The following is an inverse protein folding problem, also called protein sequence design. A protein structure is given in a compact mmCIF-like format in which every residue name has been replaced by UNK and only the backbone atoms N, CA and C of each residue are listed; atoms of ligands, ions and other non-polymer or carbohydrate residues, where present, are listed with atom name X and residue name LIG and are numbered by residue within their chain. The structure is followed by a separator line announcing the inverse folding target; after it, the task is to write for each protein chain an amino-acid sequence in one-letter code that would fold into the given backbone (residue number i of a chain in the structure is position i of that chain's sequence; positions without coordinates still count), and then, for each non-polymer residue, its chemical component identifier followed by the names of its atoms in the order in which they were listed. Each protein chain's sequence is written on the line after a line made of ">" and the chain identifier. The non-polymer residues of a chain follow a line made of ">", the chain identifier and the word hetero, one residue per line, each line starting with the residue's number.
data_IF_220131826813
#
_entry.id   IF_220131826813
#
_cell.length_a   1.000
_cell.length_b   1.000
_cell.length_c   1.000
_cell.angle_alpha   90.00
_cell.angle_beta   90.00
_cell.angle_gamma   90.00
#
_symmetry.space_group_name_H-M   'P 1'
#
loop_
_entity.id
_entity.type
_entity.pdbx_description
1 polymer ?
#
# COMPACT_ATOMS: atom_id res chain seq x y z
N UNK A 1 -23.09 -16.70 24.12
CA UNK A 1 -23.19 -15.27 22.95
C UNK A 1 -21.96 -14.78 23.17
N UNK A 2 -21.29 -14.35 24.45
CA UNK A 2 -20.08 -13.18 23.73
C UNK A 2 -18.93 -14.20 22.62
N UNK A 3 -18.61 -15.18 22.33
CA UNK A 3 -18.17 -16.18 21.48
C UNK A 3 -18.57 -15.67 20.29
N UNK A 4 -19.71 -15.93 20.23
CA UNK A 4 -20.36 -15.88 19.02
C UNK A 4 -20.34 -14.71 18.51
N UNK A 5 -20.88 -13.76 19.31
CA UNK A 5 -20.46 -11.96 18.99
C UNK A 5 -19.29 -11.56 18.42
N UNK A 6 -18.04 -12.16 19.27
CA UNK A 6 -16.85 -11.92 18.73
C UNK A 6 -16.64 -12.39 17.50
N UNK A 7 -17.14 -13.88 17.02
CA UNK A 7 -16.80 -14.28 15.90
C UNK A 7 -17.43 -13.60 14.17
N UNK A 8 -18.78 -13.51 15.27
CA UNK A 8 -19.56 -11.97 14.02
C UNK A 8 -18.72 -11.09 13.71
N UNK A 9 -18.24 -10.21 14.99
CA UNK A 9 -17.52 -9.08 14.98
C UNK A 9 -16.37 -9.26 13.85
N UNK A 10 -15.56 -10.71 13.92
CA UNK A 10 -14.22 -11.12 13.46
C UNK A 10 -14.36 -11.36 11.67
N UNK A 11 -15.36 -11.47 11.38
CA UNK A 11 -16.06 -11.59 10.16
C UNK A 11 -16.52 -10.22 9.60
N UNK A 12 -17.12 -9.09 10.11
CA UNK A 12 -17.08 -7.69 10.04
C UNK A 12 -15.80 -6.96 9.71
N UNK A 13 -15.30 -7.10 10.69
CA UNK A 13 -13.43 -6.61 10.44
C UNK A 13 -12.79 -7.07 9.25
N UNK A 14 -12.73 -8.77 9.16
CA UNK A 14 -12.31 -9.41 7.61
C UNK A 14 -12.84 -8.63 6.60
N UNK A 15 -14.08 -8.76 6.32
CA UNK A 15 -13.96 -7.68 5.33
C UNK A 15 -14.29 -5.73 5.66
N UNK A 16 -13.79 -5.63 6.24
CA UNK A 16 -13.92 -4.05 6.59
C UNK A 16 -12.46 -3.83 5.29
N UNK A 17 -11.26 -4.65 5.75
CA UNK A 17 -10.21 -4.34 4.80
C UNK A 17 -10.76 -4.13 3.04
N UNK A 18 -11.73 -4.17 2.39
CA UNK A 18 -12.46 -3.61 1.31
C UNK A 18 -12.63 -2.45 1.38
N UNK A 19 -12.25 -1.52 2.53
CA UNK A 19 -12.32 -0.12 2.68
C UNK A 19 -10.96 0.32 1.61
N UNK A 20 -9.62 -0.06 2.31
CA UNK A 20 -8.88 0.23 1.66
C UNK A 20 -8.66 0.43 0.28
N UNK A 21 -9.06 -1.09 -0.05
CA UNK A 21 -9.12 -0.93 -1.44
C UNK A 21 -10.09 -0.02 -2.42
N UNK A 22 -10.95 0.48 -1.79
CA UNK A 22 -12.12 1.63 -2.16
C UNK A 22 -11.94 2.76 -2.18
N UNK A 23 -10.90 2.81 -1.03
CA UNK A 23 -10.22 4.43 -0.88
C UNK A 23 -9.24 4.56 -2.13
N UNK A 24 -8.32 3.18 -2.12
CA UNK A 24 -7.26 3.36 -3.26
C UNK A 24 -7.58 3.53 -4.70
N UNK A 25 -9.13 3.27 -5.23
CA UNK A 25 -9.84 2.82 -6.46
C UNK A 25 -10.42 4.49 -6.36
N UNK A 26 -10.45 5.39 -5.12
CA UNK A 26 -11.76 6.41 -5.15
C UNK A 26 -10.05 7.63 -5.53
N UNK A 27 -9.64 7.64 -4.55
CA UNK A 27 -8.52 8.43 -4.54
C UNK A 27 -8.00 9.11 -5.99
N UNK A 28 -8.32 10.34 -5.81
CA UNK A 28 -6.65 11.04 -6.78
C UNK A 28 -5.29 10.60 -7.10
N UNK A 29 -4.89 10.12 -8.05
CA UNK A 29 -3.40 9.91 -8.00
C UNK A 29 -2.29 10.42 -6.79
N UNK A 30 -2.65 11.71 -6.67
CA UNK A 30 -1.75 12.50 -5.98
C UNK A 30 -2.53 12.30 -4.54
N UNK A 31 -3.66 12.63 -4.11
CA UNK A 31 -3.82 12.37 -2.49
C UNK A 31 -3.99 11.15 -1.93
N UNK A 32 -3.50 9.79 -3.08
CA UNK A 32 -3.85 8.64 -2.35
C UNK A 32 -2.80 8.45 -1.36
N UNK A 33 -1.97 8.60 -1.23
CA UNK A 33 -1.20 8.15 0.02
C UNK A 33 -1.11 9.11 1.52
N UNK A 34 -1.79 10.29 1.10
CA UNK A 34 -2.76 10.65 2.48
C UNK A 34 -3.55 9.66 2.53
N UNK A 35 -4.37 9.87 2.33
CA UNK A 35 -5.84 9.24 2.60
C UNK A 35 -5.60 7.91 3.01
N UNK A 36 -4.75 6.93 2.27
CA UNK A 36 -4.44 5.66 3.08
C UNK A 36 -3.32 5.77 4.18
N UNK A 37 -2.71 7.00 4.78
CA UNK A 37 -1.88 7.33 6.06
C UNK A 37 -2.81 7.48 7.32
N UNK A 38 -4.65 7.75 6.93
CA UNK A 38 -5.44 8.19 7.62
C UNK A 38 -6.22 6.72 7.90
N UNK A 39 -5.80 5.73 7.82
CA UNK A 39 -6.53 4.44 8.02
C UNK A 39 -5.84 3.94 9.85
N UNK A 40 -4.53 3.61 9.83
CA UNK A 40 -3.89 3.64 11.11
C UNK A 40 -3.91 4.55 11.95
N UNK A 41 -4.28 5.74 12.03
CA UNK A 41 -4.16 6.77 12.89
C UNK A 41 -5.80 6.62 13.62
N UNK A 42 -6.98 6.36 12.34
CA UNK A 42 -8.42 6.17 12.65
C UNK A 42 -8.08 5.12 13.58
N UNK A 43 -7.54 3.85 13.51
CA UNK A 43 -7.48 2.76 14.37
C UNK A 43 -7.10 3.12 15.68
N UNK A 44 -6.05 3.92 15.97
CA UNK A 44 -5.58 4.40 17.16
C UNK A 44 -6.37 5.08 17.61
N UNK A 45 -7.30 6.17 17.40
CA UNK A 45 -7.92 6.99 17.57
C UNK A 45 -9.43 5.99 18.39
N UNK A 46 -9.43 4.89 17.67
CA UNK A 46 -10.54 4.08 17.91
C UNK A 46 -10.28 3.15 19.35
N UNK A 47 -8.87 2.75 19.33
CA UNK A 47 -8.07 1.83 20.01
C UNK A 47 -8.42 2.90 21.70
N UNK A 48 -7.58 4.47 21.49
CA UNK A 48 -7.82 5.22 22.79
C UNK A 48 -9.28 5.29 22.89
N UNK A 49 -10.47 5.25 21.99
CA UNK A 49 -11.25 5.70 23.01
C UNK A 49 -12.02 4.25 23.62
N UNK A 50 -12.10 3.04 22.67
CA UNK A 50 -11.76 1.84 23.50
C UNK A 50 -11.40 1.92 24.90
N UNK A 51 -9.77 2.36 24.93
CA UNK A 51 -9.37 2.12 26.53
C UNK A 51 -10.18 2.96 27.62
N UNK A 52 -10.12 4.31 26.90
CA UNK A 52 -10.72 5.31 28.20
C UNK A 52 -11.93 4.74 28.47
N UNK A 53 -12.98 3.91 27.69
CA UNK A 53 -14.23 3.34 28.28
C UNK A 53 -14.07 2.71 28.92
N UNK A 54 -12.91 1.82 28.34
CA UNK A 54 -12.62 0.39 29.45
C UNK A 54 -12.17 0.65 30.74
N UNK A 55 -11.66 1.75 30.90
CA UNK A 55 -11.37 2.48 32.21
C UNK A 55 -12.60 3.04 33.30
N UNK A 56 -13.06 3.87 32.51
CA UNK A 56 -14.43 4.28 32.81
C UNK A 56 -15.71 3.58 33.08
N UNK A 57 -15.72 3.03 32.52
CA UNK A 57 -17.28 1.90 32.27
C UNK A 57 -16.58 0.43 32.12
N UNK A 58 -18.10 -0.48 32.42
CA UNK A 58 -18.24 -1.78 32.25
C UNK A 58 -17.89 -2.48 30.63
N UNK A 59 -17.29 -4.03 30.41
CA UNK A 59 -16.94 -4.17 29.51
C UNK A 59 -18.20 -3.77 28.43
N UNK A 60 -19.75 -4.08 29.29
CA UNK A 60 -20.88 -4.29 28.78
C UNK A 60 -21.68 -3.00 27.98
N UNK A 61 -21.02 -1.51 28.53
CA UNK A 61 -20.99 -0.56 28.15
C UNK A 61 -20.40 -0.08 27.11
N UNK A 62 -18.92 -0.58 27.07
CA UNK A 62 -17.94 -0.17 26.44
C UNK A 62 -18.14 -0.60 24.84
N UNK A 63 -19.13 -1.94 24.74
CA UNK A 63 -19.38 -2.61 23.63
C UNK A 63 -20.72 -2.14 23.18
N UNK A 64 -21.95 -1.93 24.07
CA UNK A 64 -22.87 -1.26 23.55
C UNK A 64 -22.30 0.50 23.23
N UNK A 65 -21.61 0.86 23.80
CA UNK A 65 -20.74 2.49 22.96
C UNK A 65 -20.18 1.99 21.26
N UNK A 66 -19.49 1.10 21.16
CA UNK A 66 -19.02 0.16 20.17
C UNK A 66 -20.02 0.63 18.85
N UNK A 67 -21.30 0.34 18.88
CA UNK A 67 -22.48 0.24 18.07
C UNK A 67 -22.97 1.68 17.34
N UNK A 68 -22.80 2.85 18.60
CA UNK A 68 -23.03 3.99 17.66
C UNK A 68 -22.11 4.29 16.48
N UNK A 69 -20.61 3.84 16.46
CA UNK A 69 -19.77 4.40 15.60
C UNK A 69 -20.23 3.35 13.94
N UNK A 70 -20.52 1.95 14.22
CA UNK A 70 -20.96 0.34 13.41
C UNK A 70 -22.27 1.39 12.33
N UNK A 71 -23.47 1.68 13.52
CA UNK A 71 -24.47 2.39 12.39
C UNK A 71 -24.06 3.38 11.49
N UNK A 72 -23.10 4.66 12.45
CA UNK A 72 -22.91 5.94 12.15
C UNK A 72 -21.94 5.52 10.73
N UNK A 73 -21.20 4.44 10.36
CA UNK A 73 -20.15 4.20 9.08
C UNK A 73 -21.29 3.37 7.92
N UNK A 74 -22.42 2.78 8.54
CA UNK A 74 -23.79 1.75 7.70
C UNK A 74 -24.27 3.51 7.16
N UNK A 75 -24.98 4.32 7.87
CA UNK A 75 -25.27 5.53 7.31
C UNK A 75 -24.42 6.38 5.66
N UNK A 76 -23.17 6.46 7.01
CA UNK A 76 -22.08 7.07 5.82
C UNK A 76 -22.15 6.63 4.92
N UNK A 77 -22.04 5.34 4.42
CA UNK A 77 -21.58 4.26 3.35
C UNK A 77 -22.80 4.78 2.60
N UNK A 78 -23.95 4.74 2.81
CA UNK A 78 -24.91 5.21 1.66
C UNK A 78 -25.07 6.28 0.80
N UNK A 79 -24.62 7.32 1.21
CA UNK A 79 -24.25 8.21 0.86
C UNK A 79 -22.52 8.40 -0.27
N UNK A 80 -22.44 7.42 -0.29
CA UNK A 80 -20.68 7.20 -1.21
C UNK A 80 -20.82 6.14 -2.38
N UNK A 81 -20.76 6.95 -3.46
CA UNK A 81 -20.73 6.45 -4.86
C UNK A 81 -20.24 5.05 -4.74
N UNK A 82 -20.50 4.16 -5.42
CA UNK A 82 -19.73 3.06 -5.92
C UNK A 82 -18.02 3.55 -6.74
N UNK A 83 -17.11 2.11 -6.24
CA UNK A 83 -15.69 2.57 -7.15
C UNK A 83 -16.26 2.87 -8.78
N UNK A 84 -16.10 3.88 -8.94
CA UNK A 84 -15.79 4.02 -10.68
C UNK A 84 -14.88 2.41 -11.54
N UNK A 85 -14.02 2.23 -10.95
CA UNK A 85 -12.78 1.00 -11.38
C UNK A 85 -13.82 -0.39 -11.77
N UNK A 86 -15.04 -0.25 -10.86
CA UNK A 86 -15.66 -1.45 -10.14
C UNK A 86 -16.78 -1.33 -11.45
N UNK A 87 -17.23 -0.31 -11.34
CA UNK A 87 -18.47 -0.05 -12.26
C UNK A 87 -18.46 -0.34 -13.94
N UNK A 88 -17.02 0.51 -14.11
CA UNK A 88 -16.44 0.25 -15.56
C UNK A 88 -15.80 -0.98 -15.64
N UNK A 89 -15.22 -1.75 -14.97
CA UNK A 89 -15.54 -3.36 -14.83
C UNK A 89 -16.69 -3.98 -15.10
N UNK A 90 -17.92 -4.27 -14.52
CA UNK A 90 -18.98 -4.42 -14.95
C UNK A 90 -20.01 -3.61 -16.21
N UNK A 91 -19.00 -2.54 -17.10
CA UNK A 91 -20.07 -2.64 -18.17
C UNK A 91 -20.88 -1.81 -17.57
N UNK A 92 -21.15 -0.53 -16.63
CA UNK A 92 -21.96 0.19 -16.16
C UNK A 92 -21.30 1.41 -16.83
N UNK A 93 -20.95 1.63 -17.61
CA UNK A 93 -20.04 2.64 -18.20
C UNK A 93 -20.99 4.40 -17.89
N UNK A 94 -22.00 4.27 -17.69
CA UNK A 94 -22.41 5.87 -17.15
C UNK A 94 -22.50 6.21 -15.81
N UNK A 95 -22.86 5.31 -15.13
CA UNK A 95 -22.68 4.96 -13.65
C UNK A 95 -21.43 5.52 -12.83
N UNK A 96 -20.45 4.60 -13.66
CA UNK A 96 -18.87 5.18 -13.30
C UNK A 96 -18.44 6.42 -14.03
N UNK A 97 -18.61 7.08 -14.79
CA UNK A 97 -18.44 8.79 -15.04
C UNK A 97 -19.49 9.81 -14.35
N UNK A 98 -20.41 9.55 -13.67
CA UNK A 98 -21.29 9.92 -12.84
C UNK A 98 -20.41 10.13 -11.51
N UNK A 99 -19.91 8.70 -11.23
CA UNK A 99 -19.20 8.42 -9.66
C UNK A 99 -17.58 9.16 -9.74
N UNK A 100 -17.08 9.30 -11.12
CA UNK A 100 -15.85 9.63 -10.78
C UNK A 100 -16.48 11.84 -10.75
N UNK A 101 -17.15 11.91 -11.61
CA UNK A 101 -17.25 13.35 -11.70
C UNK A 101 -18.09 13.79 -10.16
N UNK A 102 -18.80 12.72 -9.12
CA UNK A 102 -18.64 13.23 -7.87
C UNK A 102 -17.10 13.47 -7.48
N UNK A 103 -16.69 11.99 -7.78
CA UNK A 103 -15.24 12.17 -6.67
C UNK A 103 -14.56 13.21 -6.91
N UNK A 104 -14.52 13.95 -8.36
CA UNK A 104 -13.01 14.79 -8.75
C UNK A 104 -13.54 15.99 -8.81
N UNK A 105 -15.12 16.38 -9.29
CA UNK A 105 -15.65 17.26 -9.50
C UNK A 105 -16.06 17.67 -11.06
N UNK A 106 -16.56 18.53 -11.50
CA UNK A 106 -16.69 19.37 -12.81
C UNK A 106 -15.73 19.64 -13.80
N UNK A 107 -15.09 18.81 -14.37
CA UNK A 107 -13.35 18.76 -14.71
C UNK A 107 -13.20 18.23 -16.10
N UNK A 108 -12.17 18.92 -16.52
CA UNK A 108 -11.88 18.76 -18.27
C UNK A 108 -11.31 16.98 -18.43
N UNK A 109 -10.41 16.69 -16.96
CA UNK A 109 -9.64 15.91 -16.96
C UNK A 109 -10.33 14.23 -16.91
N UNK A 110 -12.22 14.56 -16.10
CA UNK A 110 -12.60 13.51 -16.21
C UNK A 110 -12.74 12.33 -17.77
N UNK A 111 -12.97 12.77 -18.44
CA UNK A 111 -13.03 11.95 -19.74
C UNK A 111 -12.00 11.49 -20.23
N UNK A 112 -11.00 12.11 -20.01
CA UNK A 112 -9.64 11.22 -19.55
C UNK A 112 -9.03 10.22 -19.19
N UNK A 113 -9.34 10.48 -17.52
CA UNK A 113 -9.16 9.24 -16.42
C UNK A 113 -10.11 7.96 -17.00
N UNK A 114 -11.94 8.76 -17.15
CA UNK A 114 -12.53 7.80 -17.72
C UNK A 114 -12.07 6.36 -19.25
N UNK A 115 -11.62 7.54 -19.76
CA UNK A 115 -11.03 6.56 -21.14
C UNK A 115 -10.11 5.46 -20.51
N UNK A 116 -8.90 6.29 -20.12
CA UNK A 116 -8.11 4.81 -19.06
C UNK A 116 -8.47 3.91 -18.57
N UNK A 117 -9.35 4.11 -17.45
CA UNK A 117 -10.16 3.18 -16.94
C UNK A 117 -10.93 2.06 -17.76
N UNK A 118 -11.45 2.68 -18.88
CA UNK A 118 -12.16 1.63 -19.74
C UNK A 118 -10.91 0.99 -20.49
N UNK A 119 -9.91 1.05 -21.17
CA UNK A 119 -9.13 0.50 -21.39
C UNK A 119 -8.07 -0.25 -20.68
N UNK A 120 -7.96 -0.09 -19.43
CA UNK A 120 -7.64 -0.77 -18.57
C UNK A 120 -8.43 -2.14 -17.96
N UNK A 121 -9.49 -1.84 -17.75
CA UNK A 121 -10.55 -2.65 -17.89
C UNK A 121 -10.69 -3.74 -18.95
N UNK A 122 -10.69 -3.34 -20.12
CA UNK A 122 -11.19 -4.30 -21.56
C UNK A 122 -9.20 -5.22 -21.17
N UNK A 123 -9.13 -4.79 -21.01
CA UNK A 123 -7.20 -5.56 -21.25
C UNK A 123 -7.37 -6.37 -20.01
N UNK A 124 -8.27 -6.21 -18.94
CA UNK A 124 -8.27 -7.26 -17.28
C UNK A 124 -9.04 -8.33 -17.96
N UNK A 125 -10.51 -8.05 -18.76
CA UNK A 125 -11.43 -9.06 -18.99
C UNK A 125 -10.78 -10.08 -19.84
N UNK A 126 -9.83 -9.91 -20.54
CA UNK A 126 -9.23 -10.70 -21.62
C UNK A 126 -8.00 -12.19 -21.36
N UNK A 127 -7.72 -11.39 -19.83
CA UNK A 127 -7.07 -12.23 -19.29
C UNK A 127 -7.50 -12.96 -17.62
N UNK A 128 -8.43 -13.32 -17.21
CA UNK A 128 -8.93 -14.53 -16.28
C UNK A 128 -8.08 -15.50 -16.05
N UNK A 129 -6.40 -14.92 -15.43
CA UNK A 129 -5.78 -15.66 -15.03
C UNK A 129 -5.90 -16.40 -13.53
N UNK A 130 -5.51 -17.90 -13.43
CA UNK A 130 -5.92 -18.29 -11.94
C UNK A 130 -4.93 -17.83 -11.29
N UNK A 131 -5.23 -17.41 -9.71
CA UNK A 131 -4.24 -17.11 -8.34
C UNK A 131 -3.43 -18.20 -8.00
N UNK A 132 -3.75 -19.12 -8.28
CA UNK A 132 -3.23 -20.29 -8.31
C UNK A 132 -1.43 -20.72 -8.95
N UNK A 133 -1.97 -19.90 -10.39
CA UNK A 133 -0.93 -20.20 -11.77
C UNK A 133 -0.11 -19.16 -11.51
N UNK A 134 -0.64 -17.96 -10.75
CA UNK A 134 0.00 -16.74 -11.00
C UNK A 134 1.12 -17.02 -9.17
N UNK A 135 0.53 -17.59 -8.23
CA UNK A 135 1.45 -17.78 -7.58
C UNK A 135 2.79 -18.76 -7.89
N UNK A 136 2.68 -19.69 -8.73
CA UNK A 136 3.96 -20.12 -9.33
C UNK A 136 4.75 -19.47 -9.74
N UNK A 137 4.35 -17.69 -10.37
CA UNK A 137 5.07 -17.06 -10.65
C UNK A 137 6.64 -16.35 -9.87
N UNK A 138 7.84 -16.37 -10.74
CA UNK A 138 8.94 -15.74 -9.55
C UNK A 138 8.81 -14.28 -9.27
N UNK A 139 7.90 -13.58 -9.96
CA UNK A 139 7.21 -12.00 -9.96
C UNK A 139 6.58 -12.19 -8.77
N UNK A 140 5.98 -13.40 -8.29
CA UNK A 140 4.75 -13.00 -7.33
C UNK A 140 4.95 -14.19 -6.11
N UNK A 141 5.89 -15.12 -6.10
CA UNK A 141 5.96 -15.71 -5.48
C UNK A 141 7.20 -15.05 -4.28
N UNK A 142 8.36 -14.62 -5.04
CA UNK A 142 9.27 -13.90 -4.05
C UNK A 142 8.69 -12.63 -3.33
N UNK A 143 7.88 -11.72 -3.97
CA UNK A 143 7.18 -10.96 -2.81
C UNK A 143 6.59 -11.42 -1.73
N UNK A 144 5.63 -12.49 -2.05
CA UNK A 144 4.71 -13.22 -1.19
C UNK A 144 5.61 -13.50 0.17
N UNK A 145 6.46 -13.84 -0.30
CA UNK A 145 7.78 -14.97 1.15
C UNK A 145 8.11 -13.96 1.97
N UNK A 146 8.23 -12.41 0.98
CA UNK A 146 8.88 -10.91 1.53
C UNK A 146 8.12 -10.56 2.60
N UNK A 147 6.85 -10.64 2.11
CA UNK A 147 5.61 -10.34 2.93
C UNK A 147 5.00 -11.29 3.89
N UNK A 148 5.16 -12.66 3.78
CA UNK A 148 4.90 -13.56 4.79
C UNK A 148 5.69 -13.72 5.92
N UNK A 149 7.10 -13.53 5.29
CA UNK A 149 8.13 -13.65 6.81
C UNK A 149 8.20 -12.21 7.51
N UNK A 150 7.68 -11.36 7.37
CA UNK A 150 7.32 -9.93 7.82
C UNK A 150 6.47 -9.86 8.49
N UNK A 151 5.40 -10.35 7.98
CA UNK A 151 4.36 -10.71 9.05
C UNK A 151 4.61 -11.64 10.15
N UNK A 152 5.42 -12.49 9.88
CA UNK A 152 5.61 -13.32 10.68
C UNK A 152 6.54 -12.86 11.94
N UNK A 153 7.39 -12.26 11.48
CA UNK A 153 8.63 -11.47 12.23
C UNK A 153 7.76 -10.31 13.17
N UNK A 154 6.78 -9.46 12.70
CA UNK A 154 5.60 -8.62 12.88
C UNK A 154 4.70 -9.29 14.03
N UNK A 155 4.40 -10.34 14.12
CA UNK A 155 3.74 -11.35 15.14
C UNK A 155 4.40 -11.73 16.19
N UNK A 156 5.59 -12.64 15.84
CA UNK A 156 6.39 -12.78 16.72
C UNK A 156 7.18 -11.99 18.15
N UNK A 157 7.22 -10.50 17.42
CA UNK A 157 7.57 -8.82 18.04
C UNK A 157 6.79 -9.13 19.29
N UNK A 158 5.58 -9.60 19.21
CA UNK A 158 4.80 -9.33 20.65
C UNK A 158 4.24 -8.28 20.63
N UNK A 159 4.00 -7.28 19.49
CA UNK A 159 3.50 -6.29 19.48
C UNK A 159 1.93 -6.41 19.82
N UNK A 160 1.19 -7.13 19.12
CA UNK A 160 -0.43 -7.87 19.19
C UNK A 160 -0.73 -8.20 20.27
N UNK A 161 0.51 -8.82 21.21
CA UNK A 161 0.25 -9.24 22.35
C UNK A 161 0.12 -8.58 23.42
N UNK A 162 0.88 -7.08 23.15
CA UNK A 162 1.01 -6.17 24.54
C UNK A 162 -0.15 -5.36 24.06
N UNK A 163 -0.23 -5.09 22.90
CA UNK A 163 -1.93 -4.53 22.38
C UNK A 163 -3.18 -5.47 23.18
N UNK A 164 -3.12 -6.27 22.88
CA UNK A 164 -4.43 -7.21 23.84
C UNK A 164 -4.68 -7.43 24.42
N UNK A 165 -3.01 -7.78 25.54
CA UNK A 165 -3.43 -8.06 26.83
C UNK A 165 -2.72 -6.65 27.67
N UNK A 166 -2.66 -5.12 26.75
CA UNK A 166 -2.09 -4.24 27.69
C UNK A 166 -1.78 -4.23 29.54
N UNK A 167 -3.63 -4.16 29.63
CA UNK A 167 -3.82 -4.52 31.43
C UNK A 167 -3.13 -5.25 31.90
N UNK A 168 -3.33 -6.63 31.37
CA UNK A 168 -2.44 -7.87 32.21
C UNK A 168 -0.97 -7.88 31.98
N UNK A 169 -0.40 -7.21 31.14
CA UNK A 169 1.10 -6.55 31.09
C UNK A 169 1.37 -6.44 32.35
N UNK A 170 0.59 -4.92 32.00
CA UNK A 170 1.03 -3.88 33.04
C UNK A 170 0.67 -4.47 34.71
N UNK A 171 -0.22 -5.39 34.49
CA UNK A 171 -0.49 -5.74 36.31
C UNK A 171 0.80 -6.87 36.62
N UNK A 172 1.17 -7.69 35.55
CA UNK A 172 2.27 -8.92 35.42
C UNK A 172 4.13 -7.53 35.81
N UNK A 173 3.70 -6.84 35.88
CA UNK A 173 4.87 -5.75 35.66
C UNK A 173 5.09 -5.03 37.37
N UNK A 174 3.59 -5.13 38.08
CA UNK A 174 3.68 -4.57 39.26
C UNK A 174 4.01 -3.17 39.42
N UNK A 175 3.56 -2.55 38.91
CA UNK A 175 3.93 -1.17 38.89
C UNK A 175 2.54 -0.05 39.34
N UNK A 176 3.15 0.59 40.48
CA UNK A 176 2.47 1.78 41.50
C UNK A 176 1.34 2.84 41.14
N UNK A 177 1.13 2.58 39.57
CA UNK A 177 0.11 3.48 39.01
C UNK A 177 -1.46 2.45 38.23
N UNK A 178 -2.52 3.33 38.48
CA UNK A 178 -3.48 2.37 38.37
C UNK A 178 -3.51 1.95 36.49
N UNK A 179 -3.38 0.36 36.87
CA UNK A 179 -3.18 -0.05 34.85
C UNK A 179 -4.61 0.35 34.10
N UNK A 180 -5.05 0.43 34.05
CA UNK A 180 -6.02 1.37 33.26
C UNK A 180 -5.48 2.20 32.91
N UNK A 181 -5.13 3.36 33.54
CA UNK A 181 -5.06 5.22 33.40
C UNK A 181 -3.49 4.65 32.60
N UNK A 182 -3.01 3.98 33.24
CA UNK A 182 -1.53 3.38 31.98
C UNK A 182 -1.99 2.67 30.62
N UNK A 183 -2.81 2.13 30.76
CA UNK A 183 -3.05 1.48 28.94
C UNK A 183 -3.68 2.86 28.74
N UNK A 184 -4.56 3.81 28.81
CA UNK A 184 -4.94 4.81 28.08
C UNK A 184 -3.53 5.71 28.17
N UNK A 185 -2.63 5.45 28.30
CA UNK A 185 -1.52 6.82 28.43
C UNK A 185 -0.59 5.59 27.24
N UNK A 186 -0.35 4.55 26.87
CA UNK A 186 -0.08 3.15 25.77
C UNK A 186 -0.87 3.79 24.95
N UNK A 187 -2.28 4.05 24.76
CA UNK A 187 -3.14 4.28 23.33
C UNK A 187 -2.76 6.01 23.22
N UNK A 188 -2.79 6.75 24.03
CA UNK A 188 -2.43 7.95 23.64
C UNK A 188 -0.94 8.14 22.94
N UNK A 189 0.42 7.39 23.39
CA UNK A 189 1.38 7.37 22.97
C UNK A 189 1.36 6.43 21.79
N UNK A 190 0.60 5.48 21.32
CA UNK A 190 0.00 4.77 19.74
C UNK A 190 -0.58 5.62 19.17
N UNK A 191 -1.26 6.63 19.25
CA UNK A 191 -1.92 8.14 18.70
C UNK A 191 -0.97 8.50 18.04
N UNK A 192 -0.18 9.40 18.96
CA UNK A 192 0.55 10.39 18.36
C UNK A 192 2.20 9.86 17.53
N UNK A 193 2.39 8.24 18.22
CA UNK A 193 3.76 7.89 17.29
C UNK A 193 3.05 7.29 15.89
N UNK A 194 1.51 7.32 15.40
CA UNK A 194 0.93 7.13 14.61
C UNK A 194 0.77 8.23 13.61
N UNK A 195 0.53 9.53 14.02
CA UNK A 195 0.30 10.90 13.58
C UNK A 195 1.86 11.20 12.73
N UNK A 196 2.87 10.57 13.75
CA UNK A 196 4.36 11.16 13.47
C UNK A 196 4.83 10.32 12.43
N UNK A 197 4.58 8.83 12.74
CA UNK A 197 5.22 7.66 12.16
C UNK A 197 4.31 7.94 9.86
N UNK A 198 2.94 8.75 10.34
CA UNK A 198 2.75 8.98 8.56
C UNK A 198 3.71 10.08 8.41
N UNK A 199 3.55 11.20 9.32
CA UNK A 199 4.41 12.33 8.36
C UNK A 199 6.00 11.60 7.98
N UNK A 200 6.34 10.60 8.63
CA UNK A 200 7.73 9.90 8.74
C UNK A 200 7.78 8.88 7.37
N UNK A 201 7.09 8.40 7.06
CA UNK A 201 6.54 7.54 5.94
C UNK A 201 6.68 8.51 4.69
N UNK A 202 6.13 9.88 4.69
CA UNK A 202 6.17 10.33 3.47
C UNK A 202 8.15 11.44 3.00
N UNK A 203 8.82 11.19 3.95
CA UNK A 203 9.76 11.81 4.38
C UNK A 203 11.32 10.39 4.51
N UNK A 204 11.00 9.16 4.44
CA UNK A 204 11.94 8.36 4.59
C UNK A 204 11.65 7.35 3.69
N UNK A 205 12.52 6.20 3.59
CA UNK A 205 12.38 5.15 2.89
C UNK A 205 11.57 3.75 3.61
N UNK A 206 10.49 3.31 2.95
CA UNK A 206 10.19 2.03 3.80
C UNK A 206 10.77 1.19 4.20
N UNK A 207 12.16 0.80 3.85
CA UNK A 207 13.51 -0.04 4.03
C UNK A 207 13.81 0.33 5.67
N UNK A 208 14.31 1.82 5.27
CA UNK A 208 14.85 2.64 6.97
C UNK A 208 13.88 2.29 7.91
N UNK A 209 12.49 2.97 7.19
CA UNK A 209 11.58 3.29 8.56
C UNK A 209 11.31 1.86 9.26
N UNK A 210 11.22 0.81 8.56
CA UNK A 210 10.96 -0.81 9.02
C UNK A 210 12.44 -1.33 10.06
N UNK A 211 13.52 -0.85 9.63
CA UNK A 211 14.09 -0.59 10.27
C UNK A 211 14.64 -0.09 11.96
N UNK A 212 14.46 1.16 11.65
CA UNK A 212 14.58 2.28 13.18
C UNK A 212 12.95 1.80 14.06
N UNK A 213 12.38 1.48 13.25
CA UNK A 213 11.20 1.10 14.10
C UNK A 213 10.92 -0.63 14.77
N UNK A 214 11.52 -1.39 13.90
CA UNK A 214 12.08 -2.42 14.51
C UNK A 214 13.10 -2.84 15.58
N UNK A 215 14.06 -2.07 15.70
CA UNK A 215 15.35 -2.39 16.09
C UNK A 215 14.81 -1.09 17.69
N UNK A 216 14.08 0.20 16.99
CA UNK A 216 13.40 0.38 18.62
C UNK A 216 12.62 0.27 19.46
N UNK A 217 11.62 -1.21 18.71
CA UNK A 217 11.09 -2.00 19.42
C UNK A 217 11.93 -2.94 20.45
N UNK A 218 12.96 -3.53 19.96
CA UNK A 218 13.76 -4.70 19.99
C UNK A 218 14.72 -3.87 21.37
N UNK A 219 15.82 -2.94 21.26
CA UNK A 219 15.28 -2.13 22.97
C UNK A 219 14.82 -1.68 23.62
N UNK A 220 13.76 -1.12 23.46
CA UNK A 220 12.30 -1.20 24.28
C UNK A 220 11.70 -2.45 24.84
N UNK A 221 11.80 -3.82 24.31
CA UNK A 221 11.50 -5.17 24.54
C UNK A 221 13.00 -5.42 25.92
N UNK A 222 14.15 -5.46 25.30
CA UNK A 222 15.28 -5.50 25.90
C UNK A 222 15.25 -4.63 27.05
N UNK A 223 14.58 -3.68 27.27
CA UNK A 223 14.43 -2.58 28.31
C UNK A 223 13.65 -3.37 29.13
N UNK A 224 12.56 -3.43 28.97
CA UNK A 224 11.11 -4.34 29.85
C UNK A 224 12.44 -5.57 30.73
N UNK A 225 13.04 -6.54 29.90
CA UNK A 225 13.44 -7.63 30.27
C UNK A 225 14.50 -7.38 31.60
N UNK A 226 15.09 -6.16 31.13
CA UNK A 226 16.25 -5.98 31.92
C UNK A 226 15.47 -4.96 33.68
N UNK A 227 14.32 -4.87 33.22
CA UNK A 227 14.03 -3.98 34.58
C UNK A 227 13.36 -5.28 35.59
N UNK A 228 13.12 -6.56 35.21
CA UNK A 228 13.09 -7.83 35.81
C UNK A 228 14.19 -8.63 36.47
N UNK A 229 15.36 -7.85 36.14
CA UNK A 229 16.42 -8.79 36.37
C UNK A 229 17.43 -7.46 37.12
N UNK A 230 17.48 -6.72 37.55
CA UNK A 230 17.93 -5.30 38.14
C UNK A 230 16.83 -4.52 38.74
N UNK A 231 15.34 -5.06 38.92
CA UNK A 231 14.57 -4.41 39.66
C UNK A 231 14.87 -2.83 39.78
N UNK A 232 14.77 -2.28 38.51
CA UNK A 232 14.31 -0.73 38.02
C UNK A 232 13.19 -0.16 38.25
N UNK A 233 12.85 0.95 38.87
CA UNK A 233 11.90 1.69 39.38
C UNK A 233 10.40 1.84 38.34
N UNK A 234 9.24 1.58 38.95
CA UNK A 234 8.55 1.00 38.15
C UNK A 234 7.46 1.80 36.82
N UNK A 235 8.46 3.40 36.92
CA UNK A 235 8.34 4.08 35.62
C UNK A 235 8.73 3.81 34.53
N UNK A 236 10.41 2.93 34.76
CA UNK A 236 11.27 2.59 33.81
C UNK A 236 10.43 1.68 33.02
N UNK A 237 9.87 0.26 33.48
CA UNK A 237 9.21 -0.49 32.65
C UNK A 237 7.91 0.20 31.40
N UNK A 238 6.63 0.86 32.43
CA UNK A 238 6.32 1.85 31.76
C UNK A 238 6.68 2.64 30.61
N UNK A 239 8.06 3.31 30.89
CA UNK A 239 8.09 4.05 29.44
C UNK A 239 8.75 3.26 28.51
N UNK A 240 9.44 1.62 28.43
CA UNK A 240 9.77 0.91 27.61
C UNK A 240 8.65 0.60 27.01
N UNK A 241 7.60 -0.02 27.82
CA UNK A 241 6.41 -0.33 26.80
C UNK A 241 5.96 0.85 26.02
N UNK A 242 5.61 1.99 26.37
CA UNK A 242 5.13 3.13 25.58
C UNK A 242 5.97 3.26 24.58
N UNK A 243 7.41 2.96 24.63
CA UNK A 243 8.37 2.85 23.62
C UNK A 243 8.02 2.21 22.73
N UNK A 244 8.03 0.74 23.22
CA UNK A 244 7.98 -0.32 22.41
C UNK A 244 6.52 -0.29 21.60
N UNK A 245 5.13 0.25 22.18
CA UNK A 245 4.07 0.58 21.16
C UNK A 245 4.34 1.52 20.18
N UNK A 246 5.20 2.84 20.82
CA UNK A 246 5.35 3.83 19.87
C UNK A 246 6.24 3.68 18.85
N UNK A 247 7.08 2.78 18.88
CA UNK A 247 8.21 2.63 18.30
C UNK A 247 7.71 1.26 16.94
N UNK A 248 6.73 0.94 17.68
CA UNK A 248 5.45 -0.12 17.00
C UNK A 248 4.80 0.91 15.24
N UNK A 249 4.39 1.62 16.03
CA UNK A 249 3.59 2.13 15.33
C UNK A 249 4.04 3.42 13.67
N UNK A 250 5.85 3.70 14.38
CA UNK A 250 6.75 4.30 13.30
C UNK A 250 6.71 3.82 12.09
N UNK A 251 6.46 2.40 11.70
CA UNK A 251 6.63 1.81 10.68
C UNK A 251 6.18 0.13 10.37
N UNK A 252 6.67 -0.59 11.96
CA UNK A 252 6.73 -2.02 11.99
C UNK A 252 5.72 -2.93 12.15
N UNK A 253 4.45 -1.84 12.62
CA UNK A 253 3.61 -2.10 12.63
C UNK A 253 2.39 -2.34 11.50
N UNK A 254 2.85 -0.78 10.63
CA UNK A 254 1.79 -0.47 9.42
C UNK A 254 2.30 -0.66 8.17
N UNK A 255 3.78 -0.64 7.77
CA UNK A 255 4.58 -1.05 6.32
C UNK A 255 3.90 -2.61 6.15
N UNK A 256 4.16 -3.40 6.90
CA UNK A 256 3.74 -4.99 5.81
C UNK A 256 2.34 -4.81 5.30
N UNK A 257 1.46 -3.79 6.13
CA UNK A 257 -0.09 -4.02 4.78
C UNK A 257 -0.05 -3.08 4.09
N UNK A 258 0.87 -1.52 4.09
CA UNK A 258 0.81 -0.83 3.33
C UNK A 258 1.89 -1.43 1.82
N UNK A 259 2.76 -2.40 2.39
CA UNK A 259 3.88 -2.90 1.54
C UNK A 259 2.52 -4.48 0.51
N UNK A 260 2.04 -4.40 1.27
CA UNK A 260 0.85 -5.77 0.59
C UNK A 260 0.01 -4.61 -0.81
N UNK A 261 -0.13 -3.86 -0.89
CA UNK A 261 -0.63 -2.71 -1.78
C UNK A 261 1.00 -2.39 -2.65
N UNK A 262 1.99 -2.56 -2.49
CA UNK A 262 2.84 -1.90 -3.09
C UNK A 262 3.80 -2.67 -4.13
N UNK A 263 3.88 -4.08 -3.60
CA UNK A 263 4.80 -5.40 -4.01
C UNK A 263 3.92 -6.10 -4.98
N UNK A 264 2.49 -6.10 -4.93
CA UNK A 264 1.78 -6.99 -6.04
C UNK A 264 1.57 -6.61 -7.00
N UNK A 265 1.68 -7.32 -8.24
CA UNK A 265 1.36 -7.02 -9.46
C UNK A 265 -0.27 -6.41 -9.57
N UNK A 266 -0.53 -5.59 -9.85
CA UNK A 266 -1.78 -4.76 -10.37
C UNK A 266 -3.32 -5.61 -10.28
N UNK A 267 -2.86 -6.97 -11.53
CA UNK A 267 -3.50 -8.24 -12.01
C UNK A 267 -3.83 -8.87 -10.92
N UNK A 268 -2.89 -9.62 -10.31
CA UNK A 268 -3.57 -9.85 -9.21
C UNK A 268 -3.61 -9.49 -7.36
N UNK A 269 -3.00 -8.15 -7.57
CA UNK A 269 -3.26 -7.96 -5.87
C UNK A 269 -4.36 -8.39 -4.93
N UNK A 270 -5.59 -8.16 -6.04
CA UNK A 270 -7.02 -7.94 -4.61
C UNK A 270 -6.76 -9.88 -4.47
N UNK A 271 -6.54 -10.83 -5.19
CA UNK A 271 -6.88 -12.47 -5.04
C UNK A 271 -5.33 -12.56 -3.69
N UNK A 272 -3.87 -11.77 -3.72
CA UNK A 272 -2.95 -12.35 -3.25
C UNK A 272 -2.92 -11.40 -2.13
N UNK A 273 -3.28 -10.31 -2.20
CA UNK A 273 -3.59 -9.13 -0.79
C UNK A 273 -4.44 -10.16 0.74
N UNK A 274 -5.66 -10.35 -0.49
CA UNK A 274 -6.89 -11.05 0.30
C UNK A 274 -5.94 -12.31 1.19
N UNK A 275 -5.58 -13.35 0.34
CA UNK A 275 -4.19 -14.45 0.73
C UNK A 275 -3.72 -13.87 1.89
N UNK A 276 -2.95 -13.13 2.11
CA UNK A 276 -2.12 -12.34 2.78
C UNK A 276 -2.09 -12.09 4.10
N UNK A 277 -3.82 -11.31 3.91
CA UNK A 277 -4.19 -10.80 5.10
C UNK A 277 -4.31 -11.66 5.48
N UNK A 278 -5.21 -13.30 4.97
CA UNK A 278 -6.18 -14.07 6.14
C UNK A 278 -4.89 -15.20 6.22
N UNK A 279 -3.05 -15.20 5.87
CA UNK A 279 -2.67 -15.90 6.63
C UNK A 279 -2.00 -15.02 7.79
N UNK A 280 -1.57 -13.45 7.88
CA UNK A 280 -1.51 -12.61 8.75
C UNK A 280 -2.69 -12.62 9.85
N UNK A 281 -4.00 -12.76 9.23
CA UNK A 281 -4.70 -12.87 10.54
C UNK A 281 -4.44 -13.90 11.22
N UNK A 282 -4.21 -15.19 10.73
CA UNK A 282 -4.28 -16.84 11.01
C UNK A 282 -3.04 -16.39 11.93
N UNK A 283 -1.82 -15.56 11.56
CA UNK A 283 -0.49 -16.22 12.69
C UNK A 283 -0.87 -15.00 14.11
N UNK A 284 -1.88 -13.91 13.64
CA UNK A 284 -2.21 -13.28 15.14
C UNK A 284 -2.98 -14.24 15.73
N UNK A 285 -4.10 -14.57 15.37
CA UNK A 285 -4.63 -15.54 16.05
C UNK A 285 -4.07 -16.67 16.80
N UNK A 286 -3.00 -16.90 16.36
CA UNK A 286 -1.57 -18.27 17.22
C UNK A 286 -1.05 -17.44 18.07
N UNK A 287 -0.57 -16.49 17.19
CA UNK A 287 0.35 -15.78 18.69
C UNK A 287 -0.57 -15.12 19.89
N UNK A 288 -1.66 -14.48 19.78
CA UNK A 288 -2.68 -14.03 20.92
C UNK A 288 -2.97 -15.77 21.97
N UNK A 289 -3.49 -16.57 20.85
CA UNK A 289 -3.90 -17.49 21.85
C UNK A 289 -2.40 -18.02 22.55
N UNK A 290 -1.26 -18.52 21.92
CA UNK A 290 -0.24 -19.13 22.65
C UNK A 290 0.24 -18.40 23.62
N UNK A 291 0.18 -16.93 23.74
CA UNK A 291 0.83 -16.11 24.66
C UNK A 291 0.09 -16.50 26.01
N UNK A 292 -0.89 -16.29 26.38
CA UNK A 292 -0.94 -16.96 28.11
C UNK A 292 -0.33 -18.52 28.89
N UNK A 293 -0.45 -19.15 27.88
CA UNK A 293 0.17 -20.74 27.95
C UNK A 293 1.77 -20.20 27.90
N UNK A 294 2.43 -19.25 26.96
CA UNK A 294 3.24 -19.55 27.01
C UNK A 294 4.26 -18.17 28.54
N UNK A 295 3.34 -17.68 28.90
CA UNK A 295 3.52 -16.63 30.07
C UNK A 295 3.40 -17.65 30.98
N UNK A 296 2.49 -18.73 30.99
CA UNK A 296 2.45 -19.39 32.81
C UNK A 296 3.69 -20.39 32.81
N UNK A 297 4.02 -20.84 31.32
CA UNK A 297 5.52 -22.13 31.65
C UNK A 297 6.70 -20.92 31.75
N UNK A 298 6.83 -19.93 31.37
CA UNK A 298 8.36 -19.38 31.34
C UNK A 298 8.07 -18.02 31.74
N UNK A 299 6.82 -17.22 31.89
CA UNK A 299 6.95 -15.71 32.36
C UNK A 299 6.92 -14.69 31.75
N UNK A 300 6.78 -13.78 32.12
CA UNK A 300 7.01 -12.55 31.51
C UNK A 300 8.02 -12.19 30.69
N UNK A 301 8.80 -11.97 31.82
CA UNK A 301 10.69 -11.71 31.73
C UNK A 301 10.90 -12.27 30.14
N UNK A 302 11.21 -13.64 30.23
CA UNK A 302 12.00 -14.30 29.02
C UNK A 302 10.94 -14.30 28.06
N UNK A 303 9.47 -14.16 28.27
CA UNK A 303 8.68 -13.69 26.69
C UNK A 303 9.23 -12.54 26.38
N UNK A 304 9.60 -11.38 26.63
CA UNK A 304 10.35 -9.93 26.72
C UNK A 304 11.81 -10.42 25.85
N UNK A 305 12.22 -10.96 25.90
CA UNK A 305 13.50 -11.56 25.49
C UNK A 305 13.44 -11.97 24.45
N UNK A 306 12.17 -12.91 23.70
CA UNK A 306 11.76 -13.31 22.85
C UNK A 306 11.12 -12.80 21.73
N UNK A 307 10.70 -11.65 22.42
CA UNK A 307 9.97 -10.38 21.11
C UNK A 307 10.98 -9.54 21.13
N UNK A 308 11.70 -9.04 21.83
CA UNK A 308 13.41 -8.13 21.43
C UNK A 308 14.37 -9.07 20.70
N UNK A 309 14.37 -10.34 20.55
CA UNK A 309 15.13 -11.48 19.77
C UNK A 309 14.24 -11.20 18.21
N UNK A 310 13.23 -11.36 18.41
CA UNK A 310 11.94 -11.56 17.00
C UNK A 310 12.28 -10.25 16.15
N UNK A 311 11.88 -9.01 17.17
CA UNK A 311 11.62 -7.85 16.70
C UNK A 311 13.08 -7.22 16.19
N UNK A 312 14.03 -7.53 16.61
CA UNK A 312 15.86 -7.14 15.97
C UNK A 312 15.88 -8.02 14.98
N UNK A 313 15.31 -9.47 14.66
CA UNK A 313 15.87 -10.26 13.56
C UNK A 313 14.89 -9.28 12.43
N UNK A 314 13.66 -9.05 13.12
CA UNK A 314 12.82 -8.02 11.73
C UNK A 314 13.45 -7.19 11.57
N UNK A 315 14.00 -6.47 12.42
CA UNK A 315 14.85 -5.18 11.84
C UNK A 315 15.85 -5.36 11.11
N UNK A 316 17.01 -6.25 11.38
CA UNK A 316 17.81 -6.83 10.19
C UNK A 316 17.17 -7.53 8.95
N UNK A 317 15.93 -8.15 9.18
CA UNK A 317 15.49 -8.57 7.79
C UNK A 317 14.71 -7.36 7.13
N UNK A 318 14.09 -6.35 7.37
CA UNK A 318 13.68 -5.10 7.24
C UNK A 318 15.04 -4.34 6.46
N UNK A 319 16.34 -4.52 6.68
CA UNK A 319 17.36 -4.11 6.09
C UNK A 319 17.73 -4.90 5.11
N UNK A 320 17.89 -6.02 5.12
CA UNK A 320 18.62 -7.34 4.51
C UNK A 320 17.91 -7.48 3.10
N UNK A 321 16.87 -7.50 3.22
CA UNK A 321 16.05 -8.57 2.27
C UNK A 321 14.65 -7.50 1.45
N UNK A 322 14.44 -6.34 2.43
CA UNK A 322 12.64 -5.70 1.97
C UNK A 322 13.30 -4.47 0.93
N UNK A 323 12.79 -5.15 -0.12
CA UNK A 323 12.94 -3.48 -1.31
C UNK A 323 12.45 -2.36 -0.74
N UNK A 324 13.36 -1.42 -1.38
CA UNK A 324 12.72 -0.29 -1.18
C UNK A 324 11.85 0.54 -2.38
N UNK A 325 10.39 0.14 -1.83
CA UNK A 325 8.93 1.20 -2.67
C UNK A 325 9.05 2.44 -2.87
N UNK A 326 9.70 3.24 -2.57
CA UNK A 326 9.13 4.98 -2.10
C UNK A 326 9.92 5.21 -3.59
N UNK A 327 9.06 5.99 -4.08
CA UNK A 327 9.33 6.73 -5.31
C UNK A 327 9.61 5.95 -6.57
N UNK A 328 8.98 4.78 -6.35
CA UNK A 328 9.34 3.66 -7.39
C UNK A 328 8.07 2.89 -8.44
N UNK A 329 7.79 2.87 -9.54
CA UNK A 329 6.93 3.00 -9.92
C UNK A 329 6.24 1.39 -10.02
N UNK A 330 5.07 0.85 -9.71
CA UNK A 330 4.76 -0.13 -9.95
C UNK A 330 5.33 -1.20 -10.91
N UNK A 331 5.68 -0.83 -11.71
CA UNK A 331 6.55 -1.61 -12.94
C UNK A 331 7.32 -1.43 -12.81
N UNK A 332 8.51 -0.91 -12.19
CA UNK A 332 9.72 -1.15 -12.11
C UNK A 332 9.85 -2.18 -10.98
N UNK A 333 9.23 -1.99 -9.95
CA UNK A 333 9.17 -2.90 -8.58
C UNK A 333 8.88 -4.12 -9.17
N UNK A 334 8.15 -4.48 -10.27
CA UNK A 334 7.41 -5.96 -11.17
C UNK A 334 9.12 -6.45 -11.98
N UNK A 335 9.67 -5.48 -12.82
CA UNK A 335 10.46 -5.75 -13.53
C UNK A 335 12.17 -6.28 -12.51
N UNK A 336 11.65 -5.83 -11.41
CA UNK A 336 12.89 -6.32 -10.26
C UNK A 336 13.29 -7.63 -9.86
N UNK A 337 11.41 -8.25 -9.83
CA UNK A 337 11.35 -9.57 -9.29
C UNK A 337 11.86 -10.22 -10.81
N UNK A 338 11.01 -10.03 -11.58
CA UNK A 338 11.27 -10.88 -12.93
C UNK A 338 12.76 -10.96 -13.43
N UNK A 339 13.83 -9.70 -13.33
CA UNK A 339 15.31 -10.00 -14.08
C UNK A 339 16.40 -11.05 -12.83
N UNK A 340 15.72 -11.28 -11.65
CA UNK A 340 16.61 -12.60 -10.67
C UNK A 340 16.36 -13.46 -11.28
N UNK A 341 15.58 -14.00 -12.62
CA UNK A 341 15.40 -15.41 -13.02
C UNK A 341 15.86 -15.49 -14.49
N UNK A 342 17.18 -15.83 -14.63
CA UNK A 342 17.87 -15.81 -16.09
C UNK A 342 16.82 -15.51 -17.32
N UNK A 343 16.26 -13.79 -17.24
CA UNK A 343 16.41 -13.46 -18.80
C UNK A 343 17.60 -13.20 -19.16
N UNK A 344 18.17 -14.10 -20.21
CA UNK A 344 19.15 -13.46 -21.15
C UNK A 344 19.20 -12.28 -21.57
N UNK A 345 20.24 -11.77 -21.27
CA UNK A 345 20.28 -9.83 -22.17
C UNK A 345 19.99 -9.82 -23.63
N UNK A 346 20.45 -10.94 -24.68
CA UNK A 346 19.47 -11.10 -25.60
C UNK A 346 18.64 -10.71 -25.86
N UNK A 347 17.07 -11.20 -24.92
CA UNK A 347 15.62 -10.35 -25.29
C UNK A 347 15.64 -9.76 -24.97
N UNK A 348 16.05 -8.56 -23.73
CA UNK A 348 15.78 -7.61 -23.64
C UNK A 348 16.54 -6.55 -24.97
N UNK A 349 17.08 -6.69 -25.59
CA UNK A 349 17.74 -6.15 -26.94
C UNK A 349 16.97 -6.37 -28.15
N UNK A 350 16.57 -7.48 -27.89
CA UNK A 350 15.38 -7.82 -29.11
C UNK A 350 14.03 -7.23 -29.28
N UNK A 351 13.17 -6.87 -27.75
CA UNK A 351 12.46 -6.18 -27.67
C UNK A 351 12.22 -4.81 -27.55
N UNK A 352 13.26 -4.55 -27.52
CA UNK A 352 13.80 -3.00 -27.10
C UNK A 352 14.59 -2.40 -28.37
N UNK A 353 14.66 -3.45 -29.95
CA UNK A 353 15.16 -3.21 -30.90
C UNK A 353 13.64 -3.12 -31.84
N UNK A 354 13.11 -3.90 -31.56
CA UNK A 354 11.28 -4.35 -32.20
C UNK A 354 10.32 -2.46 -31.72
N UNK A 355 10.56 -2.22 -30.43
CA UNK A 355 9.42 -0.95 -30.09
C UNK A 355 10.68 0.49 -30.64
N UNK A 356 12.20 0.43 -30.68
CA UNK A 356 12.59 1.32 -31.63
C UNK A 356 12.78 1.29 -32.68
N UNK A 357 12.17 0.50 -33.61
CA UNK A 357 12.44 0.84 -34.78
C UNK A 357 11.66 1.88 -35.33
N UNK A 358 12.14 3.08 -35.51
CA UNK A 358 11.57 4.58 -36.41
C UNK A 358 10.67 4.39 -37.17
N UNK A 359 9.36 3.85 -37.10
CA UNK A 359 8.43 4.22 -37.60
C UNK A 359 8.96 6.17 -38.34
N UNK A 360 9.19 5.74 -39.77
CA UNK A 360 9.60 6.99 -39.94
C UNK A 360 8.59 7.70 -39.82
N UNK A 361 8.72 9.20 -39.10
CA UNK A 361 8.30 10.37 -38.94
C UNK A 361 8.38 11.42 -39.30
N UNK A 362 8.05 11.46 -41.22
CA UNK A 362 8.12 12.52 -41.82
C UNK A 362 8.13 13.64 -41.00
N UNK A 363 8.64 14.81 -40.28
CA UNK A 363 8.09 15.90 -39.79
C UNK A 363 7.92 17.21 -41.48
N UNK A 364 7.12 17.38 -41.61
CA UNK A 364 7.32 18.30 -42.74
C UNK A 364 6.80 19.60 -42.13
N UNK A 365 8.11 20.67 -42.27
CA UNK A 365 8.02 22.47 -41.92
C UNK A 365 7.54 23.07 -42.79
N UNK A 366 6.12 23.49 -42.29
CA UNK A 366 5.80 24.03 -42.53
C UNK A 366 5.90 25.81 -42.27
N UNK A 367 6.61 26.39 -43.44
CA UNK A 367 6.57 28.24 -43.24
C UNK A 367 5.60 28.68 -44.11
N UNK A 368 4.68 29.32 -42.60
CA UNK A 368 3.49 29.95 -43.03
C UNK A 368 2.38 29.30 -43.55
N UNK A 369 0.94 28.93 -42.66
CA UNK A 369 -0.16 28.62 -43.47
C UNK A 369 -0.56 30.18 -43.62
N UNK A 370 -1.47 30.57 -44.40
CA UNK A 370 -2.42 31.75 -44.98
C UNK A 370 -3.74 31.43 -44.26
N UNK A 371 -4.30 32.52 -44.20
CA UNK A 371 -5.48 32.58 -42.93
C UNK A 371 -7.29 32.24 -43.43
N UNK A 372 -6.93 31.74 -44.40
CA UNK A 372 -7.39 31.05 -44.93
C UNK A 372 -8.44 29.11 -44.52
N UNK A 373 -7.38 28.99 -43.97
CA UNK A 373 -7.31 27.61 -43.14
C UNK A 373 -7.69 27.84 -41.70
N UNK A 374 -7.73 28.28 -41.23
CA UNK A 374 -8.05 28.68 -39.78
C UNK A 374 -9.63 28.55 -39.28
N UNK A 375 -10.44 28.75 -40.03
CA UNK A 375 -11.98 28.39 -39.85
C UNK A 375 -12.27 26.74 -39.70
N UNK A 376 -11.35 25.77 -40.10
CA UNK A 376 -11.52 24.13 -40.02
C UNK A 376 -10.52 23.75 -38.66
N UNK A 377 -10.32 24.27 -37.97
CA UNK A 377 -9.39 23.65 -36.72
C UNK A 377 -9.62 24.41 -35.63
N UNK A 378 -10.81 23.70 -35.46
CA UNK A 378 -11.40 24.11 -33.37
C UNK A 378 -11.34 22.83 -33.20
N UNK A 379 -10.22 22.08 -32.70
CA UNK A 379 -10.57 20.98 -32.23
C UNK A 379 -9.22 20.49 -31.79
N UNK A 380 -8.43 20.71 -31.12
CA UNK A 380 -7.45 19.99 -30.50
C UNK A 380 -6.00 20.79 -30.87
N UNK A 381 -6.01 21.61 -30.08
CA UNK A 381 -4.47 22.67 -30.17
C UNK A 381 -3.83 22.35 -28.83
N UNK A 382 -2.94 21.74 -28.09
CA UNK A 382 -2.88 22.44 -27.46
C UNK A 382 -1.06 23.35 -27.47
N UNK A 383 -0.79 24.51 -27.26
CA UNK A 383 -0.30 25.20 -27.20
C UNK A 383 1.10 25.03 -26.45
N UNK A 384 2.14 24.94 -27.01
CA UNK A 384 3.60 24.97 -26.53
C UNK A 384 4.79 24.94 -27.45
N UNK A 385 5.13 25.82 -27.74
CA UNK A 385 5.92 26.34 -28.36
C UNK A 385 5.77 25.79 -30.15
N UNK A 386 5.33 26.30 -30.62
CA UNK A 386 5.79 25.77 -32.11
C UNK A 386 5.43 24.27 -33.25
N UNK A 387 4.73 23.45 -32.33
CA UNK A 387 4.66 22.19 -33.09
C UNK A 387 3.21 21.81 -32.51
N UNK A 388 2.75 21.81 -33.65
CA UNK A 388 1.10 20.72 -34.30
C UNK A 388 1.30 19.63 -34.49
N UNK A 389 0.78 18.38 -34.01
CA UNK A 389 1.11 16.61 -34.33
C UNK A 389 -0.28 16.52 -34.43
N UNK A 390 -0.65 16.11 -36.05
CA UNK A 390 -2.23 16.22 -36.43
C UNK A 390 -1.97 14.60 -36.62
N UNK A 391 -2.19 13.94 -36.13
CA UNK A 391 -2.97 12.44 -36.06
C UNK A 391 -4.21 12.04 -36.89
N UNK A 392 -4.15 12.08 -38.32
CA UNK A 392 -5.65 11.51 -38.95
C UNK A 392 -4.87 10.45 -39.16
N UNK A 393 -6.89 9.39 -39.64
CA UNK A 393 -6.44 7.45 -39.50
C UNK A 393 -6.46 7.27 -40.62
N UNK A 394 -6.06 8.38 -42.09
CA UNK A 394 -6.06 8.19 -43.31
C UNK A 394 -5.22 7.77 -43.77
N UNK A 395 -3.76 7.20 -43.02
CA UNK A 395 -2.76 7.23 -44.50
C UNK A 395 -2.37 5.41 -44.24
N UNK A 396 -3.23 4.92 -43.46
CA UNK A 396 -3.17 3.50 -43.70
C UNK A 396 -2.81 2.59 -44.52
N UNK A 397 -3.84 2.70 -44.97
CA UNK A 397 -4.09 1.91 -46.68
C UNK A 397 -3.93 2.80 -47.87
N UNK A 398 -3.06 3.26 -47.99
CA UNK A 398 -2.04 3.94 -49.56
C UNK A 398 -0.77 3.01 -50.07
N UNK A 399 -0.10 1.71 -49.14
CA UNK A 399 1.55 1.86 -49.30
C UNK A 399 1.76 0.51 -49.75
N UNK A 400 0.57 0.08 -50.65
CA UNK A 400 0.51 -1.76 -51.57
C UNK A 400 0.87 -1.67 -52.87
N UNK A 401 0.58 -0.12 -53.51
CA UNK A 401 0.46 -0.46 -54.71
C UNK A 401 1.34 1.50 -55.60
N UNK A 402 2.09 1.71 -55.09
CA UNK A 402 2.31 3.01 -55.89
C UNK A 402 3.73 3.04 -55.59
N UNK A 403 4.71 2.87 -56.59
CA UNK A 403 6.45 3.74 -57.01
C UNK A 403 7.60 2.55 -57.31
N UNK A 404 7.53 1.40 -58.43
CA UNK A 404 8.47 2.00 -59.59
C UNK A 404 8.31 3.03 -60.15
N UNK A 405 8.94 3.64 -59.78
CA UNK A 405 9.85 4.72 -60.83
C UNK A 405 10.58 5.67 -59.75
N UNK A 406 11.73 6.16 -60.42
CA UNK A 406 12.43 7.25 -60.45
C UNK A 406 13.13 8.19 -59.64
N UNK A 407 14.76 7.34 -59.79
CA UNK A 407 15.85 7.85 -58.47
C UNK A 407 16.01 9.28 -59.90
N UNK A 408 15.98 10.61 -58.96
CA UNK A 408 17.18 11.34 -59.21
C UNK A 408 16.96 12.48 -58.33
N UNK A 409 17.82 12.54 -57.18
CA UNK A 409 18.88 13.91 -56.76
C UNK A 409 17.90 15.71 -56.84
N UNK A 410 18.09 15.59 -55.64
CA UNK A 410 19.00 15.90 -54.93
C UNK A 410 18.14 16.41 -53.18
N UNK A 411 18.48 16.08 -52.22
CA UNK A 411 17.88 16.36 -50.82
C UNK A 411 19.23 16.30 -49.45
N UNK A 412 19.59 17.32 -49.31
CA UNK A 412 20.65 17.03 -48.14
C UNK A 412 19.61 16.76 -47.34
N UNK A 413 20.03 15.38 -46.36
CA UNK A 413 20.27 14.35 -45.43
C UNK A 413 20.40 14.88 -44.63
N UNK A 414 20.64 16.09 -43.56
CA UNK A 414 21.53 16.25 -42.21
C UNK A 414 21.24 14.98 -41.35
N UNK A 415 21.91 13.87 -41.08
CA UNK A 415 21.59 13.09 -39.55
C UNK A 415 21.96 13.98 -38.78
N UNK A 416 21.61 13.89 -37.95
CA UNK A 416 21.63 14.43 -36.22
C UNK A 416 21.43 13.31 -35.25
N UNK A 417 22.91 12.40 -35.42
CA UNK A 417 23.27 11.44 -34.02
C UNK A 417 22.76 12.05 -32.78
N UNK A 418 21.25 11.59 -32.11
CA UNK A 418 21.89 12.00 -30.64
C UNK A 418 22.27 10.81 -30.00
N UNK A 419 23.84 11.27 -29.77
CA UNK A 419 24.63 10.34 -28.32
C UNK A 419 24.13 10.88 -27.12
N UNK A 420 23.20 9.44 -26.65
CA UNK A 420 22.70 10.10 -25.36
C UNK A 420 24.34 9.31 -24.25
N UNK A 421 24.74 10.17 -23.79
CA UNK A 421 25.74 10.05 -23.27
C UNK A 421 25.37 9.86 -21.57
N UNK A 422 25.30 8.44 -21.00
CA UNK A 422 24.82 8.16 -19.69
C UNK A 422 26.17 8.72 -18.59
N UNK A 423 25.25 9.71 -17.68
CA UNK A 423 25.79 9.71 -16.59
C UNK A 423 24.71 9.89 -14.94
#
# INVERSE_FOLDING_TARGET
>A
MLYAGRFVSGIGTGMANGLYLYVSETAAPNQRAWLASCGPILVSVGVLIVYTLGAITTWERTAAFSIAPAILSLALTRMLPESPAWLASRGRTQEAKEALLWLRGPGLNVDKEYQELCETNAKRKEKKESILQALHMPNVWKPFLILFIFFALQQLSGIYVILFYAVNVLRDIDIDVNDYAASVGIASIRLFASIFGAGLANNLGRRVLAFVSGFGMAVAAMGIALTFRFNFPSWVPLLCIGAHVGASMIGFLTLPWVMTSELYPLRFRGGLGGLTTSIAQMLTFVTIKMYPDLNAVIGLKYTMWIFSAASLLGAIFALTILPETRGRSLDDIEMKFCSKSNWTEQTACKIFSNMLQPKNITLQRFTSISEEKQSSVLTNAYVYDNFCLELSPENLDKDTKASQKELSQDQQVINIALEHVCL
#
